data_IF_097022344456
#
_entry.id   IF_097022344456
#
_cell.length_a   1.000
_cell.length_b   1.000
_cell.length_c   1.000
_cell.angle_alpha   90.00
_cell.angle_beta   90.00
_cell.angle_gamma   90.00
#
_symmetry.space_group_name_H-M   'P 1'
#
loop_
_entity.id
_entity.type
_entity.pdbx_description
1 polymer ?
#
# COMPACT_ATOMS: atom_id res chain seq x y z
N UNK A 1 -3.58 -3.52 24.90
CA UNK A 1 -4.36 -4.61 24.09
C UNK A 1 -3.17 -5.32 23.83
N UNK A 2 -2.48 -6.47 24.72
CA UNK A 2 -1.23 -6.98 24.98
C UNK A 2 -2.14 -8.56 24.13
N UNK A 3 -1.30 -9.28 23.00
CA UNK A 3 -1.71 -10.52 23.00
C UNK A 3 -1.65 -11.71 23.47
N UNK A 4 -2.59 -12.19 24.41
CA UNK A 4 -2.43 -13.39 25.15
C UNK A 4 -1.34 -14.61 24.07
N UNK A 5 -0.53 -15.18 24.63
CA UNK A 5 0.28 -16.25 24.08
C UNK A 5 -0.34 -17.65 24.30
N UNK A 6 -0.94 -18.31 22.70
CA UNK A 6 -1.64 -19.03 22.42
C UNK A 6 -2.75 -19.14 21.87
N UNK A 7 -3.16 -17.65 21.63
CA UNK A 7 -4.51 -17.41 20.94
C UNK A 7 -4.36 -17.24 19.33
N UNK A 8 -5.07 -18.10 18.54
CA UNK A 8 -4.71 -18.53 16.86
C UNK A 8 -5.34 -17.17 17.00
N UNK A 9 -4.52 -16.32 15.58
CA UNK A 9 -4.74 -15.03 15.32
C UNK A 9 -5.95 -15.15 14.28
N UNK A 10 -5.86 -16.40 13.87
CA UNK A 10 -7.06 -16.41 12.82
C UNK A 10 -8.79 -16.16 13.62
N UNK A 11 -8.81 -16.41 14.70
CA UNK A 11 -9.85 -16.73 15.70
C UNK A 11 -10.50 -14.99 15.82
N UNK A 12 -9.29 -14.15 16.03
CA UNK A 12 -9.62 -12.80 15.72
C UNK A 12 -10.04 -12.02 15.22
N UNK A 13 -10.46 -12.82 13.54
CA UNK A 13 -10.79 -12.31 12.28
C UNK A 13 -12.29 -13.04 12.44
N UNK A 14 -12.45 -13.99 13.54
CA UNK A 14 -14.34 -14.30 13.04
C UNK A 14 -15.42 -13.21 13.38
N UNK A 15 -16.25 -13.03 12.47
CA UNK A 15 -17.24 -11.70 12.67
C UNK A 15 -16.55 -9.97 12.44
N UNK A 16 -15.04 -9.92 12.20
CA UNK A 16 -14.60 -8.90 12.10
C UNK A 16 -14.36 -8.52 10.31
N UNK A 17 -14.73 -7.29 10.22
CA UNK A 17 -14.84 -6.60 8.33
C UNK A 17 -12.78 -6.57 8.59
N UNK A 18 -12.79 -7.03 7.68
CA UNK A 18 -11.44 -7.11 7.32
C UNK A 18 -11.07 -6.22 5.85
N UNK A 19 -10.05 -5.48 5.28
CA UNK A 19 -9.97 -5.23 3.69
C UNK A 19 -8.44 -4.77 3.79
N UNK A 20 -7.60 -3.97 2.61
CA UNK A 20 -6.02 -3.87 2.64
C UNK A 20 -6.22 -2.93 3.00
N UNK A 21 -5.28 -2.64 4.01
CA UNK A 21 -4.85 -1.53 4.87
C UNK A 21 -3.02 -1.02 4.32
N UNK A 22 -2.63 -1.57 3.27
CA UNK A 22 -1.28 -1.08 2.40
C UNK A 22 -0.25 -1.91 3.57
N UNK A 23 -0.55 -3.01 3.64
CA UNK A 23 -0.09 -3.48 4.90
C UNK A 23 1.05 -2.51 5.96
N UNK A 24 -0.31 -1.56 6.69
CA UNK A 24 -0.02 -0.82 7.52
C UNK A 24 1.31 -1.28 8.54
N UNK A 25 1.04 -2.20 9.00
CA UNK A 25 2.14 -2.68 10.13
C UNK A 25 3.39 -3.04 9.79
N UNK A 26 3.75 -3.15 8.44
CA UNK A 26 4.84 -3.89 7.74
C UNK A 26 5.41 -1.85 7.25
N UNK A 27 4.82 -0.95 6.45
CA UNK A 27 5.07 0.22 6.34
C UNK A 27 5.47 0.61 7.90
N UNK A 28 4.82 0.94 8.27
CA UNK A 28 5.14 1.29 10.14
C UNK A 28 6.32 0.74 10.82
N UNK A 29 6.30 -0.14 10.57
CA UNK A 29 7.89 -0.72 10.86
C UNK A 29 8.68 -0.65 9.88
N UNK A 30 8.86 -0.27 8.58
CA UNK A 30 10.27 0.00 7.72
C UNK A 30 10.41 1.21 8.29
N UNK A 31 9.06 2.45 8.09
CA UNK A 31 9.51 3.91 8.28
C UNK A 31 10.35 3.95 9.77
N UNK A 32 9.73 3.26 10.72
CA UNK A 32 10.79 3.52 11.99
C UNK A 32 12.10 2.88 12.06
N UNK A 33 12.49 2.42 11.29
CA UNK A 33 13.80 2.14 10.87
C UNK A 33 14.93 3.02 9.74
N UNK A 34 14.01 4.02 9.40
CA UNK A 34 14.66 4.88 8.14
C UNK A 34 14.42 4.52 6.61
N UNK A 35 13.75 3.27 6.47
CA UNK A 35 13.32 2.59 5.35
C UNK A 35 12.30 3.27 4.52
N UNK A 36 12.26 3.50 3.22
CA UNK A 36 11.78 4.34 2.29
C UNK A 36 10.53 2.73 1.69
N UNK A 37 8.92 2.83 1.75
CA UNK A 37 8.25 2.68 0.87
C UNK A 37 8.46 2.52 -0.54
N UNK A 38 8.06 1.62 -1.45
CA UNK A 38 8.22 1.53 -2.56
C UNK A 38 9.61 1.52 -3.05
N UNK A 39 10.62 1.36 -2.37
CA UNK A 39 11.87 1.27 -2.43
C UNK A 39 12.40 0.35 -1.87
N UNK A 40 12.50 0.11 -0.18
CA UNK A 40 12.98 -1.19 0.94
C UNK A 40 12.09 -1.81 0.43
N UNK A 41 12.20 -3.36 0.44
CA UNK A 41 11.55 -4.04 0.30
C UNK A 41 10.45 -4.82 1.67
N UNK A 42 11.19 -3.95 2.77
CA UNK A 42 10.78 -4.53 4.00
C UNK A 42 9.78 -3.47 4.47
N UNK A 43 9.90 -2.35 3.72
CA UNK A 43 8.87 -1.04 3.84
C UNK A 43 8.00 -1.29 2.99
N UNK A 44 8.17 -2.15 1.84
CA UNK A 44 6.82 -1.92 0.82
C UNK A 44 5.78 -2.96 1.24
N UNK A 45 4.55 -2.92 0.77
CA UNK A 45 3.66 -3.74 0.91
C UNK A 45 3.31 -5.28 0.20
N UNK A 46 3.39 -6.20 0.55
CA UNK A 46 3.58 -7.34 -0.23
C UNK A 46 3.25 -8.17 -1.20
N UNK A 47 1.95 -7.66 -1.66
CA UNK A 47 1.63 -7.53 -2.93
C UNK A 47 2.41 -7.09 -4.25
N UNK A 48 3.17 -5.93 -4.01
CA UNK A 48 3.99 -4.84 -4.62
C UNK A 48 4.96 -5.65 -4.60
N UNK A 49 5.87 -6.18 -3.71
CA UNK A 49 7.12 -6.99 -3.62
C UNK A 49 7.20 -8.45 -4.46
N UNK A 50 6.02 -8.90 -4.13
CA UNK A 50 5.57 -10.41 -4.57
C UNK A 50 5.65 -10.01 -6.50
N UNK A 51 4.83 -8.90 -7.00
CA UNK A 51 4.61 -8.56 -8.09
C UNK A 51 5.64 -9.10 -8.99
N UNK A 52 5.84 -10.42 -9.93
CA UNK A 52 6.62 -10.36 -10.52
C UNK A 52 6.63 -9.67 -12.29
N UNK A 53 5.43 -9.65 -12.58
CA UNK A 53 5.31 -8.70 -13.76
C UNK A 53 5.52 -7.16 -13.35
N UNK A 54 5.81 -6.32 -11.89
CA UNK A 54 6.12 -5.15 -11.95
C UNK A 54 4.53 -4.23 -12.65
N UNK A 55 3.40 -4.42 -12.09
CA UNK A 55 2.48 -3.99 -12.57
C UNK A 55 1.66 -2.61 -10.90
N UNK A 56 2.38 -3.48 -9.93
CA UNK A 56 1.87 -2.70 -8.67
C UNK A 56 3.36 -1.95 -8.38
N UNK A 57 3.13 -0.39 -8.07
CA UNK A 57 3.64 0.39 -7.86
C UNK A 57 3.20 1.11 -6.33
N UNK A 58 4.85 1.18 -5.31
CA UNK A 58 3.82 2.06 -3.98
C UNK A 58 4.90 2.90 -3.63
N UNK A 59 4.72 4.15 -3.18
CA UNK A 59 5.04 5.44 -2.60
C UNK A 59 4.27 6.35 -2.27
N UNK A 60 4.87 7.12 -1.67
CA UNK A 60 4.26 8.66 -0.77
C UNK A 60 3.86 9.27 -2.19
N UNK A 61 2.87 9.65 -1.75
CA UNK A 61 1.77 10.45 -2.67
C UNK A 61 2.61 12.55 -2.61
N UNK A 62 2.82 12.70 -1.75
CA UNK A 62 2.89 14.04 -1.01
C UNK A 62 4.59 14.20 -1.19
N UNK A 63 5.46 12.81 -1.48
CA UNK A 63 6.96 13.52 -2.12
C UNK A 63 6.60 13.79 -3.98
N UNK A 64 7.05 14.82 -4.32
CA UNK A 64 6.90 14.96 -6.00
C UNK A 64 7.90 14.04 -6.45
N UNK A 65 8.95 13.46 -6.04
CA UNK A 65 9.89 12.63 -6.43
C UNK A 65 9.83 11.40 -6.44
N UNK A 66 8.81 10.75 -5.63
CA UNK A 66 8.62 9.70 -5.16
C UNK A 66 8.20 8.57 -6.30
N UNK A 67 8.09 7.77 -6.84
CA UNK A 67 8.01 6.52 -8.09
C UNK A 67 6.54 6.77 -8.12
N UNK A 68 5.80 6.88 -7.54
CA UNK A 68 4.18 6.77 -7.89
C UNK A 68 3.84 8.57 -8.22
N UNK A 69 4.39 9.08 -7.95
CA UNK A 69 4.28 11.08 -8.23
C UNK A 69 5.01 11.17 -9.48
N UNK A 70 5.96 10.53 -9.90
CA UNK A 70 6.57 10.47 -11.06
C UNK A 70 5.92 9.73 -12.46
N UNK A 71 5.74 8.30 -12.14
CA UNK A 71 4.61 7.55 -12.90
C UNK A 71 2.78 8.28 -13.09
N UNK A 72 2.60 8.94 -12.36
CA UNK A 72 1.30 9.66 -12.42
C UNK A 72 1.37 10.70 -13.02
N UNK A 73 2.68 11.77 -12.83
CA UNK A 73 3.17 12.90 -14.02
C UNK A 73 3.26 12.25 -15.46
N UNK A 74 4.44 11.41 -15.52
CA UNK A 74 4.60 10.84 -16.50
C UNK A 74 3.34 9.89 -17.74
N UNK A 75 2.12 9.21 -17.15
CA UNK A 75 1.39 8.45 -18.01
C UNK A 75 0.23 9.01 -17.87
N UNK A 76 -0.88 8.51 -18.72
CA UNK A 76 -2.19 8.57 -18.86
C UNK A 76 -2.72 8.02 -17.65
N UNK A 77 -3.20 8.79 -16.13
CA UNK A 77 -4.28 7.96 -15.29
C UNK A 77 -5.04 7.96 -15.09
N UNK A 78 -5.89 7.22 -14.61
CA UNK A 78 -7.41 7.19 -14.43
C UNK A 78 -7.80 6.73 -12.44
N UNK A 79 -8.96 7.45 -11.92
CA UNK A 79 -8.86 6.94 -10.46
C UNK A 79 -10.63 6.50 -10.40
N UNK A 80 -10.63 5.12 -10.29
CA UNK A 80 -11.87 4.57 -10.31
C UNK A 80 -13.09 5.35 -9.67
N UNK A 81 -14.20 5.55 -10.49
CA UNK A 81 -15.37 6.25 -9.59
C UNK A 81 -15.30 7.38 -9.38
N UNK A 82 -14.22 8.41 -9.94
CA UNK A 82 -13.82 9.82 -9.73
C UNK A 82 -15.09 10.75 -9.45
N UNK A 83 -15.98 10.34 -9.58
CA UNK A 83 -17.81 11.29 -9.79
C UNK A 83 -18.15 11.25 -8.45
N UNK A 84 -18.28 10.11 -7.88
CA UNK A 84 -18.18 10.09 -6.35
C UNK A 84 -16.98 10.68 -5.53
N UNK A 85 -16.24 11.09 -6.08
CA UNK A 85 -15.25 12.39 -5.07
C UNK A 85 -14.88 11.70 -3.79
N UNK A 86 -14.64 10.70 -4.02
CA UNK A 86 -14.03 9.76 -2.85
C UNK A 86 -12.46 9.89 -2.68
N UNK A 87 -12.01 10.38 -3.65
CA UNK A 87 -10.61 10.75 -4.11
C UNK A 87 -9.63 9.80 -3.38
N UNK A 88 -9.69 8.21 -4.25
CA UNK A 88 -8.85 7.11 -4.01
C UNK A 88 -7.42 7.44 -3.95
N UNK A 89 -6.69 7.04 -3.21
CA UNK A 89 -5.45 6.80 -3.29
C UNK A 89 -4.40 5.99 -4.43
N UNK A 90 -5.17 4.93 -5.66
CA UNK A 90 -5.05 4.03 -6.14
C UNK A 90 -5.14 4.49 -7.39
N UNK A 91 -4.10 4.81 -8.37
CA UNK A 91 -4.27 5.27 -9.68
C UNK A 91 -3.88 4.14 -10.89
N UNK A 92 -4.46 4.24 -11.89
CA UNK A 92 -4.63 2.91 -12.76
C UNK A 92 -4.03 3.61 -13.79
N UNK A 93 -2.57 3.66 -14.46
CA UNK A 93 -1.78 3.96 -15.43
C UNK A 93 -2.80 2.56 -17.19
N UNK A 94 -3.30 4.41 -17.79
CA UNK A 94 -3.86 3.68 -18.97
C UNK A 94 -3.04 3.96 -20.42
N UNK A 95 -2.95 2.71 -20.81
CA UNK A 95 -2.00 3.02 -22.21
C UNK A 95 -2.50 1.76 -23.13
#
# INVERSE_FOLDING_TARGET
MSQEPGRDPDLDRIGVCTKCNFCRPRVDAGLSKGLQPGLDPEATPACVVTCSAKALYFGDLDDPDSVVSCLIKENKTVRLQAELKTSPSVYYVVG
#
